data_IF_083298743447
#
_entry.id   IF_083298743447
#
_cell.length_a   1.000
_cell.length_b   1.000
_cell.length_c   1.000
_cell.angle_alpha   90.00
_cell.angle_beta   90.00
_cell.angle_gamma   90.00
#
_symmetry.space_group_name_H-M   'P 1'
#
loop_
_entity.id
_entity.type
_entity.pdbx_description
1 polymer ?
#
# COMPACT_ATOMS: atom_id res chain seq x y z
N UNK A 1 4.87 -15.36 -5.77
CA UNK A 1 2.79 -16.89 -5.55
C UNK A 1 3.22 -17.80 -6.33
N UNK A 2 2.61 -18.93 -5.44
CA UNK A 2 2.70 -20.30 -6.04
C UNK A 2 1.68 -20.52 -6.60
N UNK A 3 1.57 -21.26 -7.74
CA UNK A 3 1.06 -21.77 -8.42
C UNK A 3 0.62 -22.80 -8.81
N UNK A 4 -0.61 -23.62 -8.50
CA UNK A 4 -0.34 -25.50 -8.72
C UNK A 4 -1.18 -25.56 -9.85
N UNK A 5 -0.61 -26.07 -10.87
CA UNK A 5 -1.84 -26.96 -11.61
C UNK A 5 -1.80 -28.29 -11.69
N UNK A 6 -3.17 -27.97 -11.54
CA UNK A 6 -3.67 -30.20 -11.86
C UNK A 6 -3.41 -31.04 -12.57
N UNK A 7 -3.99 -32.20 -12.70
CA UNK A 7 -3.26 -33.07 -13.34
C UNK A 7 -4.51 -32.88 -14.72
N UNK A 8 -5.94 -32.42 -14.14
CA UNK A 8 -6.77 -32.52 -15.34
C UNK A 8 -6.43 -31.84 -16.87
N UNK A 9 -5.89 -30.06 -16.19
CA UNK A 9 -4.81 -29.56 -16.97
C UNK A 9 -4.66 -30.13 -18.07
N UNK A 10 -3.28 -30.97 -17.77
CA UNK A 10 -2.72 -32.19 -18.71
C UNK A 10 -2.96 -33.14 -19.33
N UNK A 11 -4.70 -33.92 -19.03
CA UNK A 11 -5.11 -34.63 -19.33
C UNK A 11 -6.52 -33.96 -20.50
N UNK A 12 -6.19 -32.79 -20.63
CA UNK A 12 -7.49 -31.95 -21.15
C UNK A 12 -7.04 -31.53 -22.21
N UNK A 13 -5.63 -31.49 -22.31
CA UNK A 13 -4.73 -30.61 -23.61
C UNK A 13 -4.72 -31.53 -24.42
N UNK A 14 -5.77 -32.03 -24.99
CA UNK A 14 -5.87 -33.27 -26.19
C UNK A 14 -5.50 -32.69 -27.52
N UNK A 15 -6.21 -31.57 -27.71
CA UNK A 15 -6.28 -30.91 -29.06
C UNK A 15 -5.21 -29.75 -29.15
N UNK A 16 -4.97 -29.17 -30.41
CA UNK A 16 -3.87 -28.53 -30.58
C UNK A 16 -3.70 -27.17 -29.82
N UNK A 17 -5.18 -26.59 -29.43
CA UNK A 17 -5.28 -25.21 -29.31
C UNK A 17 -5.20 -25.50 -27.74
N UNK A 18 -5.75 -26.63 -26.96
CA UNK A 18 -5.43 -26.76 -25.52
C UNK A 18 -4.36 -26.79 -25.10
N UNK A 19 -3.18 -27.89 -25.94
CA UNK A 19 -1.62 -27.97 -25.95
C UNK A 19 -1.12 -26.58 -25.99
N UNK A 20 -1.38 -25.55 -26.82
CA UNK A 20 -1.05 -24.36 -26.74
C UNK A 20 -1.13 -23.46 -25.34
N UNK A 21 -2.34 -23.65 -25.21
CA UNK A 21 -2.81 -22.61 -23.21
C UNK A 21 -1.83 -23.32 -22.68
N UNK A 22 -1.47 -24.58 -22.69
CA UNK A 22 -0.96 -25.53 -22.02
C UNK A 22 0.69 -24.82 -21.85
N UNK A 23 1.29 -24.89 -22.97
CA UNK A 23 2.31 -24.46 -22.75
C UNK A 23 2.91 -22.86 -22.40
N UNK A 24 1.88 -22.23 -23.10
CA UNK A 24 1.86 -20.57 -23.02
C UNK A 24 1.40 -20.29 -21.85
N UNK A 25 0.65 -21.32 -20.59
CA UNK A 25 1.00 -20.89 -19.67
C UNK A 25 2.22 -21.27 -18.88
N UNK A 26 2.77 -22.18 -18.85
CA UNK A 26 3.74 -23.09 -18.15
C UNK A 26 4.97 -21.56 -18.59
N UNK A 27 4.91 -21.32 -19.46
CA UNK A 27 5.93 -20.55 -19.85
C UNK A 27 5.46 -19.13 -19.39
N UNK A 28 5.12 -18.80 -18.41
CA UNK A 28 3.93 -17.29 -18.30
C UNK A 28 4.63 -17.64 -16.61
N UNK A 29 4.71 -19.02 -16.27
CA UNK A 29 4.76 -19.34 -14.82
C UNK A 29 6.05 -19.31 -14.79
N UNK A 30 7.05 -20.11 -15.16
CA UNK A 30 8.32 -20.12 -15.63
C UNK A 30 9.03 -19.01 -15.81
N UNK A 31 8.66 -17.92 -16.21
CA UNK A 31 9.42 -17.08 -17.20
C UNK A 31 9.97 -15.99 -15.99
N UNK A 32 11.63 -16.30 -15.99
CA UNK A 32 12.16 -15.15 -15.25
C UNK A 32 11.85 -15.71 -13.39
N UNK A 33 11.52 -16.71 -13.24
CA UNK A 33 10.94 -16.95 -11.64
C UNK A 33 10.25 -16.10 -11.24
N UNK A 34 9.08 -15.97 -12.37
CA UNK A 34 8.08 -14.99 -11.45
C UNK A 34 6.84 -15.55 -11.14
N UNK A 35 6.77 -16.39 -11.12
CA UNK A 35 5.68 -17.61 -10.00
C UNK A 35 6.51 -18.75 -9.81
N UNK A 36 6.26 -19.52 -8.92
CA UNK A 36 6.81 -21.50 -8.07
C UNK A 36 5.54 -21.84 -8.65
N UNK A 37 6.08 -22.64 -9.76
CA UNK A 37 4.92 -23.82 -10.19
C UNK A 37 4.95 -24.85 -9.34
N UNK A 38 3.96 -25.36 -9.10
CA UNK A 38 3.35 -26.62 -7.77
C UNK A 38 2.72 -27.63 -9.45
N UNK A 39 3.32 -28.73 -8.79
CA UNK A 39 2.54 -30.31 -9.77
C UNK A 39 2.52 -31.46 -8.52
N UNK A 40 1.56 -31.56 -8.04
CA UNK A 40 1.73 -32.71 -7.08
C UNK A 40 1.29 -34.07 -7.31
N UNK A 41 0.53 -34.08 -8.41
CA UNK A 41 0.46 -35.58 -8.94
C UNK A 41 1.78 -36.16 -10.46
N UNK A 42 2.00 -36.94 -9.90
CA UNK A 42 3.50 -37.37 -10.74
C UNK A 42 2.84 -38.12 -11.80
N UNK A 43 1.65 -38.49 -11.88
CA UNK A 43 1.03 -39.36 -13.03
C UNK A 43 1.12 -38.17 -14.50
N UNK A 44 1.33 -36.82 -13.96
CA UNK A 44 0.95 -35.97 -15.17
C UNK A 44 2.12 -36.55 -16.49
N UNK A 45 3.38 -37.01 -15.71
CA UNK A 45 4.52 -36.81 -16.17
C UNK A 45 3.93 -38.17 -17.86
N UNK A 46 3.03 -39.30 -17.29
CA UNK A 46 2.21 -40.32 -18.30
C UNK A 46 1.22 -39.37 -19.16
N UNK A 47 0.94 -38.67 -19.37
CA UNK A 47 0.29 -37.94 -20.32
C UNK A 47 0.92 -37.68 -21.62
N UNK A 48 -0.10 -37.65 -22.58
CA UNK A 48 0.15 -37.55 -24.00
C UNK A 48 0.36 -35.70 -24.42
N UNK A 49 -0.07 -34.96 -23.69
CA UNK A 49 0.26 -33.20 -23.57
C UNK A 49 1.52 -32.95 -22.68
N UNK A 50 2.05 -33.77 -21.73
CA UNK A 50 3.68 -33.76 -21.46
C UNK A 50 4.09 -33.98 -22.33
N UNK A 51 4.14 -35.52 -23.14
CA UNK A 51 5.03 -35.62 -24.16
C UNK A 51 5.34 -34.65 -25.11
N UNK A 52 4.41 -33.62 -25.44
CA UNK A 52 4.49 -32.89 -26.53
C UNK A 52 5.56 -31.50 -25.87
N UNK A 53 5.24 -31.32 -24.53
CA UNK A 53 5.98 -30.23 -24.51
C UNK A 53 7.26 -30.11 -25.13
N UNK A 54 7.75 -28.58 -24.98
CA UNK A 54 9.56 -28.91 -24.89
C UNK A 54 10.57 -29.28 -23.88
N UNK A 55 11.57 -30.03 -24.70
CA UNK A 55 12.36 -30.98 -23.21
C UNK A 55 12.82 -30.02 -22.22
N UNK A 56 13.08 -28.75 -22.09
CA UNK A 56 13.46 -27.81 -20.97
C UNK A 56 12.31 -27.76 -20.07
N UNK A 57 10.98 -27.69 -20.45
CA UNK A 57 9.44 -27.48 -19.65
C UNK A 57 9.39 -28.94 -18.82
N UNK A 58 9.41 -30.34 -19.64
CA UNK A 58 9.03 -31.27 -18.96
C UNK A 58 10.51 -31.44 -18.11
N UNK A 59 12.15 -31.34 -18.29
CA UNK A 59 12.95 -31.61 -16.84
C UNK A 59 12.76 -30.61 -15.86
N UNK A 60 12.29 -29.62 -16.38
CA UNK A 60 11.63 -28.51 -14.86
C UNK A 60 10.30 -29.03 -14.38
N UNK A 61 9.54 -29.83 -14.93
CA UNK A 61 8.55 -30.42 -13.99
C UNK A 61 8.45 -31.15 -13.59
N UNK A 62 9.27 -32.63 -14.27
CA UNK A 62 10.46 -33.25 -13.53
C UNK A 62 10.80 -33.66 -12.27
N UNK A 63 12.02 -32.39 -12.33
CA UNK A 63 12.30 -31.56 -10.95
C UNK A 63 11.91 -30.97 -10.08
N UNK A 64 10.28 -30.67 -10.24
CA UNK A 64 9.48 -29.97 -9.52
C UNK A 64 9.25 -31.26 -8.48
N UNK A 65 8.28 -32.08 -9.33
CA UNK A 65 7.41 -33.17 -8.97
C UNK A 65 8.74 -34.11 -8.23
N UNK A 66 9.47 -34.01 -8.34
CA UNK A 66 10.94 -34.79 -7.48
C UNK A 66 10.73 -33.97 -6.34
N UNK A 67 11.18 -32.78 -5.84
CA UNK A 67 11.15 -32.16 -4.96
C UNK A 67 9.89 -31.54 -4.04
N UNK A 68 8.82 -31.94 -4.51
CA UNK A 68 7.62 -31.89 -4.47
C UNK A 68 7.19 -33.47 -3.28
N UNK A 69 7.71 -34.11 -4.12
CA UNK A 69 7.78 -35.33 -2.85
C UNK A 69 8.12 -35.62 -1.49
N UNK A 70 9.38 -34.47 -1.21
CA UNK A 70 10.18 -34.29 -0.14
C UNK A 70 9.62 -33.37 0.52
N UNK A 71 9.24 -32.25 -0.18
CA UNK A 71 8.78 -30.86 0.39
C UNK A 71 6.94 -30.81 0.97
N UNK A 72 6.63 -30.99 2.46
CA UNK A 72 5.48 -31.35 2.82
C UNK A 72 4.46 -30.49 2.72
N UNK A 73 4.60 -28.89 2.40
CA UNK A 73 4.02 -27.95 2.24
C UNK A 73 3.38 -27.75 1.17
N UNK A 74 1.64 -28.36 1.32
CA UNK A 74 0.36 -27.87 0.71
C UNK A 74 -0.07 -26.69 0.80
N UNK A 75 0.25 -25.32 0.95
CA UNK A 75 0.20 -24.45 0.63
C UNK A 75 -0.04 -23.84 -1.03
N UNK A 76 -0.62 -22.73 -1.52
CA UNK A 76 -0.77 -22.73 -2.87
C UNK A 76 -1.52 -21.10 -2.74
N UNK A 77 -1.48 -20.40 -3.56
CA UNK A 77 -2.18 -19.08 -3.76
C UNK A 77 -3.28 -19.17 -5.00
N UNK A 78 -3.00 -20.00 -6.23
CA UNK A 78 -3.71 -20.23 -7.16
C UNK A 78 -3.59 -21.56 -7.43
N UNK A 79 -5.37 -22.05 -7.91
CA UNK A 79 -5.04 -23.46 -8.58
C UNK A 79 -5.84 -23.04 -9.87
N UNK A 80 -4.84 -24.41 -10.97
CA UNK A 80 -5.41 -24.44 -12.40
C UNK A 80 -5.76 -25.49 -12.39
N UNK A 81 -7.58 -25.53 -13.23
CA UNK A 81 -7.82 -26.84 -13.08
C UNK A 81 -8.55 -26.94 -14.39
N UNK A 82 -9.01 -28.09 -15.30
CA UNK A 82 -10.31 -27.95 -16.02
C UNK A 82 -11.48 -27.41 -15.46
N UNK A 83 -11.86 -26.65 -16.57
CA UNK A 83 -13.28 -25.95 -16.05
C UNK A 83 -13.38 -24.76 -14.98
N UNK A 84 -12.51 -24.70 -14.26
CA UNK A 84 -12.06 -23.46 -13.27
C UNK A 84 -12.75 -24.09 -12.22
N UNK A 85 -13.62 -22.91 -11.23
CA UNK A 85 -14.40 -22.93 -10.53
C UNK A 85 -15.45 -22.01 -10.41
N UNK A 86 -16.49 -22.18 -10.46
CA UNK A 86 -17.68 -21.73 -10.46
C UNK A 86 -18.29 -20.49 -9.41
N UNK A 87 -17.26 -20.99 -8.05
CA UNK A 87 -17.03 -20.36 -6.59
C UNK A 87 -16.18 -19.43 -7.10
N UNK A 88 -16.88 -18.06 -7.11
CA UNK A 88 -15.86 -16.71 -7.47
C UNK A 88 -15.17 -16.34 -6.32
N UNK A 89 -15.07 -17.06 -5.36
CA UNK A 89 -14.38 -16.61 -3.94
C UNK A 89 -12.85 -17.15 -3.95
N UNK A 90 -12.85 -18.50 -4.47
CA UNK A 90 -11.75 -19.20 -4.38
C UNK A 90 -10.30 -18.67 -5.93
N UNK A 91 -9.53 -18.59 -6.09
CA UNK A 91 -8.45 -18.37 -6.85
C UNK A 91 -8.13 -19.70 -7.37
N UNK A 92 -9.32 -19.89 -8.01
CA UNK A 92 -9.35 -21.03 -9.22
C UNK A 92 -9.69 -20.75 -10.20
N UNK A 93 -8.89 -21.59 -11.04
CA UNK A 93 -9.27 -20.41 -12.45
C UNK A 93 -9.04 -21.87 -13.53
N UNK A 94 -9.56 -22.01 -15.19
CA UNK A 94 -9.20 -22.80 -16.46
C UNK A 94 -7.96 -22.24 -16.61
N UNK A 95 -7.05 -22.78 -17.57
CA UNK A 95 -5.96 -22.77 -18.00
C UNK A 95 -6.53 -21.18 -18.57
N UNK A 96 -7.16 -20.86 -19.49
CA UNK A 96 -7.56 -19.49 -20.24
C UNK A 96 -7.56 -18.33 -19.04
N UNK A 97 -8.30 -18.41 -18.16
CA UNK A 97 -8.52 -17.49 -16.82
C UNK A 97 -7.45 -17.51 -16.42
N UNK A 98 -6.13 -18.69 -16.52
CA UNK A 98 -5.28 -18.41 -15.30
C UNK A 98 -3.95 -18.00 -16.07
N UNK A 99 -4.37 -17.95 -17.40
CA UNK A 99 -3.13 -16.86 -18.64
C UNK A 99 -3.39 -15.60 -18.36
N UNK A 100 -4.98 -14.99 -18.54
CA UNK A 100 -5.66 -14.15 -18.05
C UNK A 100 -5.01 -13.35 -16.72
N UNK A 101 -5.09 -13.89 -15.62
CA UNK A 101 -4.91 -13.90 -14.15
C UNK A 101 -3.48 -13.05 -14.13
N UNK A 102 -2.48 -14.12 -14.15
CA UNK A 102 -0.73 -14.47 -14.58
C UNK A 102 -0.36 -13.08 -15.19
N UNK A 103 -1.05 -13.18 -16.02
CA UNK A 103 -0.04 -11.57 -17.33
C UNK A 103 -0.58 -10.28 -16.08
N UNK A 104 -1.86 -10.09 -15.61
CA UNK A 104 -1.87 -9.04 -14.91
C UNK A 104 -0.52 -8.52 -13.84
N UNK A 105 -0.30 -7.52 -13.79
CA UNK A 105 0.55 -7.19 -12.54
C UNK A 105 0.01 -6.68 -11.64
N UNK A 106 0.90 -7.10 -10.42
CA UNK A 106 0.65 -6.98 -9.03
C UNK A 106 0.08 -4.90 -9.02
N UNK A 107 -0.97 -4.88 -8.36
CA UNK A 107 -1.63 -3.42 -8.19
C UNK A 107 -1.57 -2.80 -7.06
N UNK A 108 -0.50 -2.14 -6.64
CA UNK A 108 -0.57 -1.17 -5.57
C UNK A 108 -1.27 -0.28 -5.49
N UNK A 109 -2.62 -0.40 -4.90
CA UNK A 109 -3.47 1.28 -5.31
C UNK A 109 -3.27 1.77 -3.61
N UNK A 110 -3.53 3.07 -4.51
CA UNK A 110 -2.83 4.42 -3.44
C UNK A 110 -3.75 4.97 -3.72
N UNK A 111 -4.19 6.43 -2.23
CA UNK A 111 -5.03 7.20 -2.65
C UNK A 111 -4.49 8.35 -3.26
N UNK A 112 -3.40 8.72 -3.61
CA UNK A 112 -2.65 9.13 -4.25
C UNK A 112 -1.26 9.07 -4.90
N UNK A 113 -1.68 8.10 -6.61
CA UNK A 113 -0.33 7.23 -6.65
C UNK A 113 0.58 7.94 -7.17
N UNK A 114 0.56 9.40 -7.54
CA UNK A 114 1.63 9.67 -8.07
C UNK A 114 2.83 10.06 -6.63
N UNK A 115 2.37 11.24 -5.80
CA UNK A 115 2.87 10.97 -4.16
C UNK A 115 3.41 9.73 -3.46
N UNK A 116 2.25 9.01 -3.04
CA UNK A 116 2.31 8.24 -2.19
C UNK A 116 3.17 6.60 -3.06
N UNK A 117 3.33 6.72 -4.21
CA UNK A 117 4.29 5.85 -4.52
C UNK A 117 6.01 6.07 -4.62
N UNK A 118 6.48 7.29 -4.11
CA UNK A 118 7.80 7.55 -3.88
C UNK A 118 7.78 7.26 -2.33
N UNK A 119 6.46 7.53 -1.16
CA UNK A 119 6.59 6.35 -0.30
C UNK A 119 6.48 5.05 -0.21
N UNK A 120 6.25 4.60 -0.97
CA UNK A 120 6.30 2.80 -1.20
C UNK A 120 7.55 3.02 -1.56
N UNK A 121 8.12 3.18 -2.64
CA UNK A 121 9.16 3.15 -3.11
C UNK A 121 10.62 3.09 -2.43
N UNK A 122 10.26 4.21 -0.93
CA UNK A 122 11.29 4.06 0.11
C UNK A 122 11.20 2.97 0.95
N UNK A 123 10.00 2.86 1.26
CA UNK A 123 9.52 1.39 1.88
C UNK A 123 9.82 0.06 1.31
N UNK A 124 10.07 0.06 -0.02
CA UNK A 124 10.02 -1.23 -0.82
C UNK A 124 11.94 -1.26 -0.25
N UNK A 125 12.19 0.18 -0.97
CA UNK A 125 14.12 -0.06 -0.85
C UNK A 125 14.38 -0.39 0.25
N UNK A 126 14.13 -0.34 1.58
CA UNK A 126 14.52 0.43 2.75
C UNK A 126 13.60 -0.93 3.73
N UNK A 127 12.85 -1.93 3.59
CA UNK A 127 12.48 -3.22 4.17
C UNK A 127 12.37 -4.53 3.18
N UNK A 128 12.92 -4.37 2.12
CA UNK A 128 13.56 -5.67 0.95
C UNK A 128 14.98 -5.32 0.70
N UNK A 129 15.48 -6.29 1.49
CA UNK A 129 16.79 -5.89 1.06
C UNK A 129 17.27 -7.13 0.34
N UNK A 130 16.36 -7.92 -0.32
CA UNK A 130 16.19 -8.66 -1.37
C UNK A 130 16.31 -8.12 -2.48
N UNK A 131 15.36 -6.71 -2.46
CA UNK A 131 15.31 -5.82 -4.13
C UNK A 131 14.28 -6.68 -4.72
N UNK A 132 13.82 -7.59 -4.80
CA UNK A 132 12.91 -8.24 -5.49
C UNK A 132 12.05 -7.05 -5.58
N UNK A 133 11.38 -6.74 -4.46
CA UNK A 133 10.19 -5.73 -5.18
C UNK A 133 10.33 -4.31 -6.22
N UNK A 134 11.75 -4.53 -5.86
CA UNK A 134 12.18 -3.26 -6.57
C UNK A 134 12.28 -3.65 -8.40
N UNK A 135 13.25 -5.35 -8.33
CA UNK A 135 13.16 -5.57 -9.81
C UNK A 135 11.85 -5.84 -9.81
N UNK A 136 10.56 -6.21 -9.14
CA UNK A 136 9.24 -7.01 -9.67
C UNK A 136 8.91 -5.42 -10.17
N UNK A 137 9.28 -4.28 -9.73
CA UNK A 137 8.68 -3.11 -10.58
C UNK A 137 9.31 -2.92 -12.18
N UNK A 138 10.43 -3.12 -11.87
CA UNK A 138 11.17 -2.97 -13.32
C UNK A 138 11.22 -3.54 -14.18
N UNK A 139 10.37 -4.84 -13.78
CA UNK A 139 9.53 -6.00 -14.73
C UNK A 139 7.99 -5.50 -15.31
N UNK A 140 7.55 -4.71 -14.52
CA UNK A 140 6.52 -3.99 -14.42
C UNK A 140 5.61 -5.25 -14.00
N UNK A 141 5.67 -5.74 -13.37
CA UNK A 141 4.64 -6.69 -12.52
C UNK A 141 4.32 -6.50 -11.05
N UNK A 142 4.85 -5.14 -10.78
CA UNK A 142 3.71 -4.57 -9.79
C UNK A 142 4.29 -3.10 -9.90
N UNK A 143 2.78 -2.54 -9.90
CA UNK A 143 2.64 -1.35 -10.55
C UNK A 143 1.96 -0.34 -9.32
N UNK A 144 1.90 1.15 -9.64
CA UNK A 144 1.13 1.62 -8.56
C UNK A 144 -0.43 2.32 -9.71
N UNK A 145 -1.62 2.17 -8.77
CA UNK A 145 -2.53 2.79 -8.99
C UNK A 145 -2.90 3.94 -8.38
N UNK A 146 -3.55 4.63 -8.89
CA UNK A 146 -4.40 5.85 -7.96
C UNK A 146 -5.69 5.95 -8.07
N UNK A 147 -6.48 5.63 -6.91
CA UNK A 147 -7.86 5.33 -6.92
C UNK A 147 -8.60 6.67 -6.88
N UNK A 148 -7.79 7.67 -6.73
CA UNK A 148 -8.41 9.46 -6.32
C UNK A 148 -9.01 9.28 -5.24
N UNK A 149 -9.00 8.71 -4.32
CA UNK A 149 -8.43 9.60 -2.99
C UNK A 149 -9.87 7.44 -2.55
N UNK A 150 -9.65 7.75 -1.02
CA UNK A 150 -10.34 6.43 -0.58
C UNK A 150 -11.68 6.24 -0.71
N UNK A 151 -12.33 7.47 -0.75
CA UNK A 151 -13.58 7.33 -1.17
C UNK A 151 -14.14 6.53 -2.52
N UNK A 152 -13.11 6.53 -3.49
CA UNK A 152 -13.27 5.91 -4.50
C UNK A 152 -13.16 4.60 -5.04
N UNK A 153 -12.20 3.80 -3.75
CA UNK A 153 -11.33 2.97 -4.20
C UNK A 153 -12.46 1.81 -4.64
N UNK A 154 -13.82 2.00 -3.80
CA UNK A 154 -14.68 0.79 -3.98
C UNK A 154 -15.20 0.97 -5.59
N UNK A 155 -15.76 1.64 -6.01
CA UNK A 155 -15.92 2.24 -7.57
C UNK A 155 -14.60 1.58 -8.09
N UNK A 156 -13.89 1.78 -8.13
CA UNK A 156 -12.27 1.55 -8.88
C UNK A 156 -11.98 -0.01 -8.88
N UNK A 157 -12.22 -0.49 -8.05
CA UNK A 157 -11.85 -2.24 -7.74
C UNK A 157 -13.47 -2.90 -8.07
N UNK A 158 -14.71 -2.11 -8.27
CA UNK A 158 -15.93 -2.76 -9.18
C UNK A 158 -15.68 -2.55 -10.66
N UNK A 159 -15.09 -1.21 -11.02
CA UNK A 159 -15.11 -1.46 -12.64
C UNK A 159 -14.19 -2.50 -13.34
N UNK A 160 -12.81 -2.54 -11.72
CA UNK A 160 -12.24 -4.03 -12.30
C UNK A 160 -12.74 -5.33 -12.40
N UNK A 161 -14.05 -5.67 -11.39
CA UNK A 161 -14.54 -6.72 -11.70
C UNK A 161 -15.20 -7.03 -12.94
N UNK A 162 -15.74 -5.72 -13.11
CA UNK A 162 -16.97 -5.52 -14.49
C UNK A 162 -16.06 -6.02 -15.86
N UNK A 163 -14.92 -5.55 -15.68
CA UNK A 163 -13.83 -5.92 -16.76
C UNK A 163 -13.64 -7.20 -17.31
N UNK A 164 -13.85 -8.42 -16.25
CA UNK A 164 -13.53 -9.66 -16.01
C UNK A 164 -15.15 -10.42 -16.21
N UNK A 165 -15.95 -9.61 -16.34
CA UNK A 165 -17.24 -10.26 -16.58
C UNK A 165 -17.60 -10.44 -14.79
N UNK A 166 -17.88 -9.34 -14.48
CA UNK A 166 -18.05 -9.69 -12.83
C UNK A 166 -17.02 -10.38 -11.99
N UNK A 167 -16.41 -11.17 -11.84
CA UNK A 167 -15.55 -12.54 -11.16
C UNK A 167 -14.52 -11.88 -10.42
N UNK A 168 -14.57 -11.56 -9.63
CA UNK A 168 -13.83 -10.99 -8.36
C UNK A 168 -12.41 -12.31 -8.21
N UNK A 169 -12.44 -13.09 -8.33
CA UNK A 169 -11.29 -13.88 -7.50
C UNK A 169 -9.85 -12.86 -9.32
N UNK A 170 -10.60 -12.50 -10.11
CA UNK A 170 -9.06 -11.70 -10.60
C UNK A 170 -8.48 -10.50 -10.35
N UNK A 171 -9.03 -10.09 -9.75
CA UNK A 171 -8.65 -8.80 -8.37
C UNK A 171 -7.02 -9.65 -8.25
N UNK A 172 -6.07 -8.72 -8.62
CA UNK A 172 -4.75 -8.70 -8.30
C UNK A 172 -4.30 -7.23 -7.41
N UNK A 173 -3.94 -7.35 -6.48
CA UNK A 173 -3.94 -6.11 -5.69
C UNK A 173 -3.78 -6.14 -4.47
N UNK A 174 -3.17 -5.08 -3.50
CA UNK A 174 -3.17 -4.51 -2.26
C UNK A 174 -3.74 -3.15 -2.39
N UNK A 175 -4.25 -2.74 -1.46
CA UNK A 175 -5.17 -1.17 -0.82
C UNK A 175 -4.27 -0.75 0.13
N UNK A 176 -3.50 0.68 -0.33
CA UNK A 176 -2.77 1.25 0.69
C UNK A 176 -3.92 2.41 1.63
N UNK A 177 -4.36 3.02 2.23
CA UNK A 177 -4.55 4.02 2.98
C UNK A 177 -4.35 4.60 3.73
N UNK A 178 -4.37 6.00 4.00
CA UNK A 178 -4.01 6.58 5.22
C UNK A 178 -4.54 6.35 6.49
N UNK A 179 -4.03 6.87 7.24
CA UNK A 179 -4.72 6.41 8.95
C UNK A 179 -6.17 7.45 8.76
N UNK A 180 -5.99 9.01 8.49
CA UNK A 180 -7.11 9.84 8.60
C UNK A 180 -7.24 10.32 10.24
N UNK A 181 -6.91 9.85 11.01
CA UNK A 181 -6.86 9.87 12.56
C UNK A 181 -6.20 10.93 12.89
N UNK A 182 -6.94 11.85 13.58
CA UNK A 182 -6.30 13.72 14.21
C UNK A 182 -5.51 13.70 15.35
N UNK A 183 -5.90 12.39 16.27
CA UNK A 183 -5.48 11.97 17.49
C UNK A 183 -5.86 10.40 17.61
N UNK A 184 -4.69 10.15 18.74
CA UNK A 184 -5.21 8.22 18.90
C UNK A 184 -6.38 7.70 19.09
N UNK A 185 -7.25 8.55 19.90
CA UNK A 185 -8.55 7.89 20.14
C UNK A 185 -9.93 8.02 18.63
N UNK A 186 -9.05 9.39 17.53
CA UNK A 186 -10.49 9.28 16.90
C UNK A 186 -10.91 8.49 16.10
N UNK A 187 -12.39 7.98 16.36
CA UNK A 187 -13.11 6.98 15.53
C UNK A 187 -13.61 7.01 14.46
N UNK A 188 -13.63 8.13 13.99
CA UNK A 188 -14.20 8.90 12.78
C UNK A 188 -13.46 8.01 11.54
N UNK A 189 -12.60 7.90 11.20
CA UNK A 189 -11.63 7.15 10.20
C UNK A 189 -12.26 5.75 9.89
N UNK A 190 -12.40 5.42 11.31
CA UNK A 190 -12.61 3.74 11.16
C UNK A 190 -14.14 3.65 11.20
N UNK A 191 -15.09 4.23 10.99
CA UNK A 191 -16.37 4.47 10.60
C UNK A 191 -16.68 4.98 9.24
N UNK A 192 -15.56 5.74 8.79
CA UNK A 192 -15.52 6.34 7.46
C UNK A 192 -14.89 4.81 6.49
N UNK A 193 -14.06 3.97 6.36
CA UNK A 193 -13.14 2.93 6.27
C UNK A 193 -13.60 1.54 6.47
N UNK A 194 -14.85 1.61 7.29
CA UNK A 194 -15.77 0.61 7.75
C UNK A 194 -16.41 -0.32 6.78
N UNK A 195 -17.03 0.35 6.07
CA UNK A 195 -18.02 -0.80 4.40
C UNK A 195 -16.75 -0.78 3.68
N UNK A 196 -15.43 0.18 3.86
CA UNK A 196 -14.60 -0.49 2.33
C UNK A 196 -14.05 -1.76 2.72
N UNK A 197 -13.59 -1.77 4.19
CA UNK A 197 -12.54 -2.82 4.76
C UNK A 197 -13.24 -4.38 4.48
N UNK A 198 -15.31 -4.11 4.93
CA UNK A 198 -15.87 -5.51 4.86
C UNK A 198 -15.85 -5.89 3.33
N UNK A 199 -15.85 -4.73 2.35
CA UNK A 199 -16.23 -5.20 1.18
C UNK A 199 -14.89 -5.58 0.46
N UNK A 200 -13.58 -5.39 0.85
CA UNK A 200 -12.23 -5.83 0.75
C UNK A 200 -12.34 -7.25 1.22
N UNK A 201 -12.87 -7.26 2.91
CA UNK A 201 -12.58 -9.15 2.86
C UNK A 201 -13.30 -9.83 2.03
N UNK A 202 -14.82 -9.25 1.56
CA UNK A 202 -15.78 -9.97 0.67
C UNK A 202 -14.95 -10.14 -0.74
N UNK A 203 -14.40 -9.69 -1.00
CA UNK A 203 -13.09 -9.95 -2.30
C UNK A 203 -12.00 -10.08 -2.03
N UNK A 204 -11.69 -10.71 -0.52
CA UNK A 204 -10.37 -11.19 -0.63
C UNK A 204 -9.07 -10.60 -1.10
N UNK A 205 -9.16 -9.34 -1.16
CA UNK A 205 -7.90 -8.05 -1.28
C UNK A 205 -7.67 -7.53 -0.10
N UNK A 206 -5.78 -8.13 0.08
CA UNK A 206 -5.26 -7.53 0.61
C UNK A 206 -5.13 -5.90 0.75
N UNK A 207 -5.38 -5.79 2.43
CA UNK A 207 -5.29 -3.90 2.58
C UNK A 207 -4.75 -3.98 3.80
N UNK A 208 -3.64 -2.50 4.03
CA UNK A 208 -3.67 -2.09 5.24
C UNK A 208 -4.25 -0.47 5.47
N UNK A 209 -4.70 -0.10 6.56
CA UNK A 209 -4.73 1.15 6.72
C UNK A 209 -3.22 1.70 7.64
N UNK A 210 -2.93 2.89 7.58
CA UNK A 210 -2.01 3.12 8.32
C UNK A 210 -1.96 3.71 9.65
N UNK A 211 -1.54 3.01 10.72
CA UNK A 211 -1.03 3.69 12.13
C UNK A 211 -1.35 5.15 12.14
N UNK A 212 -0.60 6.02 11.30
CA UNK A 212 -0.45 6.81 11.24
C UNK A 212 -1.23 7.97 10.49
N UNK A 213 -1.72 9.25 10.53
CA UNK A 213 -2.82 9.86 10.17
C UNK A 213 -2.33 9.83 8.25
N UNK A 214 -1.25 9.95 7.87
CA UNK A 214 -1.02 9.98 6.28
C UNK A 214 0.43 9.55 6.29
N UNK A 215 1.03 9.00 5.16
CA UNK A 215 2.37 8.25 4.69
C UNK A 215 3.31 9.83 5.36
N UNK A 216 3.41 11.01 5.16
CA UNK A 216 4.30 12.02 5.25
C UNK A 216 4.31 12.07 7.10
N UNK A 217 3.81 11.26 8.19
CA UNK A 217 4.02 11.48 9.09
C UNK A 217 5.06 10.71 9.56
N UNK A 218 5.66 9.48 8.69
CA UNK A 218 6.16 8.39 8.74
C UNK A 218 7.61 9.08 8.65
N UNK A 219 8.03 10.42 8.30
CA UNK A 219 9.08 11.13 7.65
C UNK A 219 9.85 11.26 8.95
N UNK A 220 10.72 11.56 9.22
CA UNK A 220 12.22 11.29 9.53
C UNK A 220 12.37 13.05 10.00
N UNK A 221 12.54 13.09 11.50
CA UNK A 221 12.68 14.55 11.93
C UNK A 221 13.93 15.57 11.03
N UNK A 222 14.99 14.69 10.69
CA UNK A 222 15.88 15.57 9.53
C UNK A 222 15.19 15.76 8.24
N UNK A 223 14.60 14.63 7.97
CA UNK A 223 14.00 14.80 6.57
C UNK A 223 13.12 16.37 6.74
N UNK A 224 11.86 16.44 7.65
CA UNK A 224 11.44 17.28 7.70
C UNK A 224 12.29 18.40 7.98
N UNK A 225 13.08 18.83 8.69
CA UNK A 225 14.30 20.08 8.51
C UNK A 225 14.69 20.43 7.33
N UNK A 226 15.17 19.54 6.93
CA UNK A 226 15.77 19.62 5.28
C UNK A 226 15.04 20.17 4.89
N UNK A 227 13.50 19.38 4.44
CA UNK A 227 12.44 19.84 3.34
C UNK A 227 12.12 21.36 3.82
N UNK A 228 12.44 21.28 4.96
CA UNK A 228 11.26 22.90 5.41
C UNK A 228 12.21 24.04 5.17
N UNK A 229 14.16 23.92 5.24
CA UNK A 229 15.31 24.73 4.65
C UNK A 229 14.70 25.85 5.74
N UNK A 230 15.36 27.07 5.04
CA UNK A 230 15.24 28.73 6.13
C UNK A 230 13.95 29.02 5.62
N UNK A 231 12.75 28.50 4.75
CA UNK A 231 11.63 29.26 4.57
C UNK A 231 10.75 29.29 5.72
N UNK A 232 10.66 27.92 6.06
CA UNK A 232 9.34 27.01 6.92
C UNK A 232 10.25 27.00 7.96
N UNK A 233 11.41 27.44 8.62
CA UNK A 233 12.19 27.47 9.79
C UNK A 233 11.13 27.14 11.04
N UNK A 234 10.75 28.10 11.01
CA UNK A 234 10.02 28.63 12.17
C UNK A 234 8.81 27.65 12.60
N UNK A 235 8.30 26.80 11.51
CA UNK A 235 7.82 25.79 11.44
C UNK A 235 7.84 24.56 11.60
N UNK A 236 8.95 24.55 11.09
CA UNK A 236 9.98 23.19 11.59
C UNK A 236 10.39 22.89 13.67
N UNK A 237 10.83 24.41 13.58
CA UNK A 237 11.24 24.46 14.97
C UNK A 237 9.76 24.10 16.19
N UNK A 238 8.98 24.84 15.69
CA UNK A 238 7.12 23.98 16.48
C UNK A 238 6.91 22.86 16.30
N UNK A 239 7.56 22.41 14.50
CA UNK A 239 7.23 20.60 14.82
C UNK A 239 7.97 20.05 15.48
N UNK A 240 9.25 20.50 15.68
CA UNK A 240 10.10 19.93 16.82
C UNK A 240 9.82 19.86 17.92
N UNK A 241 8.87 20.35 18.70
CA UNK A 241 8.47 20.23 19.99
C UNK A 241 7.72 19.38 20.26
N UNK A 242 7.12 18.54 19.44
CA UNK A 242 5.86 17.87 19.53
C UNK A 242 5.97 16.96 19.64
N UNK A 243 5.50 15.97 20.64
CA UNK A 243 5.38 14.47 21.14
C UNK A 243 5.98 13.78 19.71
N UNK A 244 6.60 12.59 19.68
CA UNK A 244 6.10 11.21 18.38
C UNK A 244 5.33 11.30 18.23
N UNK A 245 4.01 10.95 19.02
CA UNK A 245 2.53 10.88 19.02
C UNK A 245 1.80 11.69 18.36
N UNK A 246 2.48 13.46 18.76
CA UNK A 246 1.31 14.68 18.43
C UNK A 246 2.25 14.62 17.08
N UNK A 247 3.29 14.57 16.28
CA UNK A 247 3.58 14.05 15.31
C UNK A 247 3.39 13.09 14.09
N UNK A 248 2.42 11.97 14.80
CA UNK A 248 1.72 11.47 13.73
C UNK A 248 0.56 11.30 13.39
N UNK A 249 -0.06 12.28 14.45
CA UNK A 249 -0.93 12.84 13.63
C UNK A 249 -1.76 14.76 13.19
N UNK A 250 -0.50 15.49 13.04
CA UNK A 250 -0.39 16.34 12.97
C UNK A 250 -0.43 16.24 11.18
N UNK A 251 -1.44 17.42 10.43
CA UNK A 251 -1.44 16.98 9.20
C UNK A 251 -0.53 18.23 8.87
N UNK A 252 0.40 17.44 7.96
CA UNK A 252 1.90 18.12 7.71
C UNK A 252 1.69 19.40 7.00
N UNK A 253 0.83 19.16 5.77
CA UNK A 253 0.60 19.52 4.83
C UNK A 253 -0.53 20.32 5.05
N UNK A 254 -1.19 20.64 5.22
CA UNK A 254 -2.48 21.78 5.94
C UNK A 254 -2.81 22.21 7.56
N UNK A 255 -1.82 21.44 8.17
CA UNK A 255 -2.19 21.90 9.74
C UNK A 255 -3.28 21.64 10.08
N UNK A 256 -3.66 22.81 11.48
CA UNK A 256 -4.80 22.28 11.79
C UNK A 256 -6.07 22.94 11.34
N UNK A 257 -5.84 23.96 10.12
CA UNK A 257 -6.52 24.35 9.64
C UNK A 257 -7.66 23.72 8.80
N UNK A 258 -7.41 22.75 8.23
CA UNK A 258 -8.54 21.78 7.56
C UNK A 258 -9.89 21.04 8.03
N UNK A 259 -9.85 21.24 9.37
CA UNK A 259 -10.68 20.74 10.22
C UNK A 259 -11.79 21.65 10.59
N UNK A 260 -11.64 23.22 10.34
CA UNK A 260 -12.35 24.32 10.23
C UNK A 260 -13.50 24.69 9.27
N UNK A 261 -14.17 24.26 9.32
CA UNK A 261 -15.22 25.25 8.31
C UNK A 261 -15.20 26.45 7.83
N UNK A 262 -15.17 26.55 6.57
CA UNK A 262 -15.04 27.95 5.89
C UNK A 262 -15.58 29.04 6.27
N UNK A 263 -16.92 28.67 6.73
CA UNK A 263 -17.17 30.22 8.23
C UNK A 263 -16.74 30.52 9.11
N UNK A 264 -16.26 29.49 9.68
CA UNK A 264 -15.46 29.36 11.30
C UNK A 264 -14.10 29.84 10.94
N UNK A 265 -13.35 29.30 9.76
CA UNK A 265 -12.55 30.03 8.70
C UNK A 265 -12.68 31.78 8.85
N UNK A 266 -14.04 32.31 8.42
CA UNK A 266 -13.46 33.72 8.27
C UNK A 266 -13.96 34.65 9.51
N UNK A 267 -14.37 33.77 10.20
CA UNK A 267 -14.65 34.29 11.84
C UNK A 267 -13.66 34.51 12.51
N UNK A 268 -12.49 33.38 12.60
CA UNK A 268 -11.11 33.16 13.16
C UNK A 268 -10.37 34.52 12.09
N UNK A 269 -10.14 34.46 11.34
CA UNK A 269 -9.33 35.32 10.38
C UNK A 269 -10.39 36.83 10.86
N UNK A 270 -10.96 37.07 10.69
CA UNK A 270 -11.79 38.71 11.38
C UNK A 270 -11.85 38.76 12.61
N UNK A 271 -11.30 38.01 13.52
CA UNK A 271 -10.97 37.61 15.42
C UNK A 271 -9.18 38.37 15.53
N UNK A 272 -8.63 37.68 14.38
CA UNK A 272 -7.20 37.78 14.31
C UNK A 272 -6.93 39.22 13.87
N UNK A 273 -7.37 39.75 12.48
CA UNK A 273 -7.69 40.78 11.89
C UNK A 273 -7.76 42.62 13.16
N UNK A 274 -8.77 41.79 14.02
CA UNK A 274 -9.33 42.68 14.67
C UNK A 274 -8.07 43.15 16.03
N UNK A 275 -8.02 41.80 16.09
CA UNK A 275 -6.63 41.75 17.19
C UNK A 275 -5.38 42.47 16.97
N UNK A 276 -4.87 42.59 15.65
CA UNK A 276 -3.90 42.57 15.44
C UNK A 276 -3.82 44.44 15.02
N UNK A 277 -4.89 45.07 15.18
CA UNK A 277 -5.07 46.35 15.40
C UNK A 277 -5.59 47.00 16.38
N UNK A 278 -5.56 46.29 17.60
CA UNK A 278 -5.89 46.96 19.14
C UNK A 278 -4.72 46.47 19.53
N UNK A 279 -3.77 45.66 19.64
CA UNK A 279 -2.58 45.21 20.37
C UNK A 279 -1.54 44.68 19.76
N UNK A 280 -0.47 45.55 19.06
CA UNK A 280 0.86 45.09 18.16
C UNK A 280 1.43 44.11 19.50
N UNK A 281 1.17 44.23 21.22
CA UNK A 281 1.91 43.64 22.19
C UNK A 281 1.29 42.31 22.31
N UNK A 282 -0.21 41.90 22.26
CA UNK A 282 -0.64 40.58 22.32
C UNK A 282 -0.95 39.81 21.30
N UNK A 283 0.23 40.02 20.32
CA UNK A 283 0.57 38.22 19.46
C UNK A 283 0.59 37.43 20.31
N UNK A 284 -0.39 36.58 19.45
CA UNK A 284 -0.05 34.79 20.16
C UNK A 284 -1.40 34.60 21.10
N UNK A 285 -2.45 34.17 20.71
CA UNK A 285 -3.76 33.72 21.21
C UNK A 285 -3.63 32.91 19.40
N UNK A 286 -3.88 31.73 19.86
CA UNK A 286 -4.46 30.82 18.37
C UNK A 286 -6.18 30.72 18.45
N UNK A 287 -6.22 31.55 17.37
CA UNK A 287 -8.26 30.60 17.87
C UNK A 287 -8.53 29.75 16.90
N UNK A 288 -7.57 29.31 16.08
CA UNK A 288 -8.43 28.07 15.47
C UNK A 288 -8.32 26.73 16.65
N UNK A 289 -7.46 26.66 17.65
CA UNK A 289 -7.36 25.89 18.56
C UNK A 289 -8.78 26.20 19.28
N UNK A 290 -9.50 26.71 19.56
CA UNK A 290 -11.02 27.37 19.90
C UNK A 290 -12.20 25.97 19.17
N UNK A 291 -11.62 25.99 18.01
CA UNK A 291 -12.57 25.76 16.98
C UNK A 291 -12.28 24.14 16.79
N UNK A 292 -11.00 23.35 17.26
CA UNK A 292 -10.77 22.34 17.11
C UNK A 292 -12.36 21.47 18.10
N UNK A 293 -11.99 20.27 17.68
CA UNK A 293 -12.85 19.14 18.89
C UNK A 293 -11.97 19.05 19.96
N UNK A 294 -12.98 18.93 20.91
CA UNK A 294 -12.03 18.65 22.31
C UNK A 294 -11.11 17.72 22.87
N UNK A 295 -11.16 16.37 22.15
CA UNK A 295 -10.30 15.22 22.00
C UNK A 295 -8.87 15.94 21.43
N UNK A 296 -8.88 16.67 20.32
CA UNK A 296 -7.91 16.70 19.80
C UNK A 296 -7.14 18.25 20.48
N UNK A 297 -8.16 19.50 21.04
CA UNK A 297 -7.44 20.28 22.19
C UNK A 297 -6.93 19.74 23.14
N UNK A 298 -7.43 19.06 24.01
CA UNK A 298 -6.99 18.29 24.97
C UNK A 298 -5.50 17.31 24.61
N UNK A 299 -5.22 16.59 23.10
CA UNK A 299 -4.61 15.71 22.60
C UNK A 299 -2.92 17.41 22.63
N UNK A 300 -3.46 18.41 21.87
CA UNK A 300 -2.48 19.23 22.05
C UNK A 300 -2.29 20.11 22.74
N UNK A 301 -3.01 20.05 24.14
CA UNK A 301 -2.68 21.14 25.06
C UNK A 301 -1.14 21.34 25.36
N UNK A 302 -0.71 20.51 25.72
CA UNK A 302 1.07 20.43 25.91
C UNK A 302 1.80 21.87 24.64
N UNK A 303 1.16 21.93 23.74
CA UNK A 303 2.12 22.82 22.54
C UNK A 303 1.77 24.00 22.99
N UNK A 304 2.63 24.66 23.50
CA UNK A 304 2.37 26.23 23.47
C UNK A 304 2.03 27.04 22.06
N UNK A 305 1.17 28.39 22.68
CA UNK A 305 0.66 28.84 21.97
C UNK A 305 1.33 30.23 20.81
N UNK A 306 2.46 30.18 20.98
CA UNK A 306 3.84 30.02 20.03
C UNK A 306 3.53 29.21 18.69
N UNK A 307 3.79 28.02 19.47
CA UNK A 307 4.01 26.93 18.55
C UNK A 307 3.04 26.32 17.44
N UNK A 308 1.97 26.74 18.31
CA UNK A 308 0.47 26.06 17.72
C UNK A 308 0.49 27.01 16.58
N UNK A 309 0.48 28.34 16.29
CA UNK A 309 0.66 29.47 15.55
C UNK A 309 1.22 28.91 14.29
N UNK A 310 2.50 28.66 14.46
CA UNK A 310 3.23 27.73 13.57
C UNK A 310 2.67 26.78 12.76
N UNK A 311 2.12 25.99 13.87
CA UNK A 311 1.85 24.59 12.86
C UNK A 311 0.26 24.73 12.50
N UNK A 312 -0.84 25.90 12.68
CA UNK A 312 -1.60 26.15 12.63
C UNK A 312 -1.72 25.92 10.54
N UNK A 313 -0.97 26.16 9.76
CA UNK A 313 -0.80 26.52 8.57
C UNK A 313 -0.03 25.69 8.22
N UNK A 314 0.16 24.40 8.55
CA UNK A 314 0.76 23.22 7.66
C UNK A 314 2.36 23.95 6.55
N UNK A 315 2.83 22.39 6.44
CA UNK A 315 4.21 23.00 5.72
C UNK A 315 3.88 22.58 3.88
N UNK A 316 3.12 24.06 3.66
CA UNK A 316 2.63 23.86 2.11
C UNK A 316 3.94 24.19 0.94
N UNK A 317 4.72 22.94 1.20
CA UNK A 317 5.67 22.88 0.25
C UNK A 317 5.30 21.98 -1.04
N UNK A 318 5.66 22.78 -2.21
CA UNK A 318 5.00 22.11 -3.49
C UNK A 318 5.89 20.65 -3.77
N UNK A 319 4.95 19.67 -4.24
CA UNK A 319 5.75 18.16 -4.30
C UNK A 319 6.46 17.76 -2.89
N UNK A 320 6.03 18.26 -1.67
CA UNK A 320 6.28 17.87 -0.36
C UNK A 320 6.63 16.15 -0.43
N UNK A 321 5.60 15.40 -0.72
CA UNK A 321 5.39 13.95 -1.21
C UNK A 321 6.74 13.49 -2.32
N UNK A 322 7.08 14.04 -3.51
CA UNK A 322 7.98 13.51 -3.54
C UNK A 322 9.54 13.52 -3.21
N UNK A 323 9.84 14.79 -2.46
CA UNK A 323 11.02 14.70 -2.00
C UNK A 323 11.20 13.63 -0.99
N UNK A 324 10.42 12.71 -0.70
CA UNK A 324 10.62 11.64 0.09
C UNK A 324 11.60 11.14 0.24
N UNK A 325 11.10 10.27 -1.39
CA UNK A 325 12.73 9.37 -1.48
C UNK A 325 13.96 9.97 -1.40
N UNK A 326 14.19 11.38 -2.02
CA UNK A 326 15.40 11.93 -2.49
C UNK A 326 15.94 12.40 -1.17
N UNK A 327 15.04 12.99 0.36
CA UNK A 327 15.17 12.81 1.58
C UNK A 327 16.57 11.64 2.09
N UNK A 328 16.09 10.83 1.59
CA UNK A 328 16.49 9.57 2.20
C UNK A 328 17.87 8.90 1.41
N UNK A 329 18.13 10.10 -0.05
CA UNK A 329 19.69 9.99 -0.43
C UNK A 329 20.15 8.56 -0.67
N UNK A 330 21.30 8.09 -0.81
CA UNK A 330 22.23 6.78 -1.07
C UNK A 330 21.95 5.57 0.30
N UNK A 331 21.99 6.49 1.71
CA UNK A 331 22.15 6.17 3.09
C UNK A 331 21.59 5.22 3.32
N UNK A 332 21.19 3.76 3.18
CA UNK A 332 19.84 3.22 3.33
C UNK A 332 19.46 2.56 4.78
N UNK A 333 21.18 2.48 5.27
CA UNK A 333 21.11 1.75 6.58
C UNK A 333 20.55 2.64 7.55
N UNK A 334 21.00 4.36 7.35
CA UNK A 334 20.52 5.45 8.21
C UNK A 334 19.41 5.60 7.87
N UNK A 335 18.83 5.79 7.10
CA UNK A 335 17.56 6.00 6.98
C UNK A 335 16.39 4.94 7.51
N UNK A 336 17.32 3.75 7.16
CA UNK A 336 15.88 2.82 7.93
C UNK A 336 15.92 3.18 9.31
N UNK A 337 17.26 3.24 10.01
CA UNK A 337 17.50 3.64 11.41
C UNK A 337 15.88 4.46 12.09
N UNK A 338 16.09 5.82 11.17
CA UNK A 338 15.43 6.89 11.52
C UNK A 338 14.04 6.53 11.29
N UNK A 339 13.79 6.02 10.40
CA UNK A 339 12.40 5.27 10.09
C UNK A 339 11.79 4.61 10.96
N UNK A 340 12.70 3.41 11.53
CA UNK A 340 12.19 2.64 12.56
C UNK A 340 12.15 3.23 14.34
N UNK A 341 12.68 4.39 13.94
CA UNK A 341 12.66 4.75 15.11
C UNK A 341 11.50 5.78 15.39
N UNK A 342 10.90 6.36 14.15
CA UNK A 342 9.43 7.17 14.05
C UNK A 342 8.30 6.02 13.92
N UNK A 343 8.64 4.58 14.33
CA UNK A 343 7.54 3.70 14.26
C UNK A 343 7.49 3.09 15.87
N UNK A 344 8.39 3.21 16.17
CA UNK A 344 8.90 2.51 17.58
C UNK A 344 8.07 2.65 18.92
N UNK A 345 7.08 3.77 18.64
CA UNK A 345 6.28 4.01 19.75
C UNK A 345 4.82 3.47 19.01
N UNK A 346 4.34 2.84 18.14
CA UNK A 346 3.50 2.52 17.34
C UNK A 346 3.10 1.50 18.04
N UNK A 347 1.96 0.95 17.63
CA UNK A 347 0.96 -0.50 17.95
C UNK A 347 2.11 -1.14 17.43
N UNK A 348 1.82 -1.00 16.19
CA UNK A 348 3.11 -2.21 15.08
C UNK A 348 4.22 -1.61 14.64
N UNK A 349 5.17 -1.15 15.36
CA UNK A 349 6.34 -1.05 16.00
C UNK A 349 7.21 -1.60 14.01
N UNK A 350 6.76 -2.47 13.42
CA UNK A 350 6.79 -3.17 12.22
C UNK A 350 5.89 -2.80 11.19
N UNK A 351 5.27 -1.88 11.12
CA UNK A 351 3.83 -1.54 10.64
C UNK A 351 4.74 -1.72 8.61
N UNK A 352 5.85 -0.82 8.56
CA UNK A 352 6.07 -0.57 7.14
C UNK A 352 6.85 -1.82 6.84
N UNK A 353 7.23 -2.68 7.39
CA UNK A 353 7.87 -4.20 6.95
C UNK A 353 6.72 -4.78 6.68
N UNK A 354 6.00 -4.98 7.34
CA UNK A 354 4.54 -5.89 7.64
C UNK A 354 3.87 -5.28 5.95
N UNK A 355 3.97 -4.45 5.55
CA UNK A 355 3.25 -3.76 4.44
C UNK A 355 4.00 -4.35 3.49
N UNK A 356 5.22 -4.38 3.47
CA UNK A 356 6.05 -4.83 2.44
C UNK A 356 6.42 -6.15 2.17
N UNK A 357 6.46 -6.94 3.06
CA UNK A 357 6.38 -8.48 3.53
C UNK A 357 4.77 -8.83 2.83
N UNK A 358 3.82 -8.29 3.15
CA UNK A 358 2.45 -9.10 2.99
C UNK A 358 2.14 -8.51 1.26
N UNK A 359 2.88 -7.44 0.23
CA UNK A 359 3.03 -7.43 -0.97
C UNK A 359 3.64 -8.00 -1.31
N UNK A 360 5.21 -8.66 -1.29
CA UNK A 360 5.86 -9.70 -1.55
C UNK A 360 5.67 -11.05 -1.56
N UNK A 361 4.78 -11.67 -0.60
CA UNK A 361 3.75 -12.55 -0.64
C UNK A 361 3.07 -13.25 -1.18
N UNK A 362 1.93 -11.80 -2.12
CA UNK A 362 1.23 -12.13 -2.48
C UNK A 362 1.84 -11.39 -4.73
N UNK A 363 2.81 -11.35 -4.51
CA UNK A 363 3.57 -10.87 -5.92
C UNK A 363 3.98 -12.48 -6.66
#
# INVERSE_FOLDING_TARGET
>A
MKVRIDKSVFTDAKDGNKQLELAFLLHIILYKNRYELKIEDGEVLGTDSFGKLMQSDRDTIEQIIAMDIVASSNSYDCVVKTGGDAEEVQKVFSAEEAILYLLQPYSVILENGLNDAHFMNAVFRLFDPTGILSHYQTEGWIRYENAGGCSNVKNFLQARIQQFGGKQKFLRCYVLLDGDKRYPTDTAPDVKYKTLKAQLGIWNVGYHVLEKRCMENYMPDEAIRAVAGTTYKDWADAYMTLSAEQKDFLDISEGFETDITREEKKTVRAKESLLMTKDKHRRKKSYVRGYLPQDEQNFYMSVSNGNFLHLEKGLKIKNFKVKFPETFGNSVVTYRANLLSRTSHQSDPLELSTIAQSILAAV
#
